data_IF_310897732877
#
_entry.id   IF_310897732877
#
_cell.length_a   1.000
_cell.length_b   1.000
_cell.length_c   1.000
_cell.angle_alpha   90.00
_cell.angle_beta   90.00
_cell.angle_gamma   90.00
#
_symmetry.space_group_name_H-M   'P 1'
#
loop_
_entity.id
_entity.type
_entity.pdbx_description
1 polymer ?
#
# COMPACT_ATOMS: atom_id res chain seq x y z
N UNK A 1 -14.68 1.88 -9.76
CA UNK A 1 -14.77 3.04 -8.50
C UNK A 1 -12.71 3.03 -8.31
N UNK A 2 -12.44 4.34 -8.79
CA UNK A 2 -10.70 4.24 -8.23
C UNK A 2 -11.17 5.27 -6.46
N UNK A 3 -10.30 4.51 -5.81
CA UNK A 3 -10.07 5.17 -4.34
C UNK A 3 -8.76 5.49 -4.05
N UNK A 4 -8.38 6.35 -2.78
CA UNK A 4 -7.28 6.31 -1.96
C UNK A 4 -7.05 4.74 -0.89
N UNK A 5 -6.26 4.45 -0.99
CA UNK A 5 -5.99 3.25 -0.09
C UNK A 5 -4.47 3.71 0.55
N UNK A 6 -4.18 2.79 1.32
CA UNK A 6 -3.06 2.68 2.00
C UNK A 6 -2.22 1.94 1.59
N UNK A 7 -0.95 2.14 1.23
CA UNK A 7 0.09 0.80 0.92
C UNK A 7 0.41 0.16 2.15
N UNK A 8 0.37 -1.40 2.16
CA UNK A 8 0.92 -1.99 3.28
C UNK A 8 1.97 -2.12 3.28
N UNK A 9 3.05 -1.92 2.45
CA UNK A 9 4.33 -1.82 2.09
C UNK A 9 4.87 -0.80 3.06
N UNK A 10 5.02 0.63 2.05
CA UNK A 10 5.68 1.97 2.47
C UNK A 10 4.76 3.17 3.64
N UNK A 11 3.15 2.28 3.54
CA UNK A 11 2.35 3.58 4.29
C UNK A 11 1.67 4.81 3.49
N UNK A 12 2.50 4.61 2.29
CA UNK A 12 1.99 5.78 1.80
C UNK A 12 0.71 5.87 1.03
N UNK A 13 0.22 6.67 -0.09
CA UNK A 13 -1.19 6.66 -0.73
C UNK A 13 -1.43 6.43 -2.01
N UNK A 14 -1.94 4.72 -1.97
CA UNK A 14 -1.99 4.13 -3.26
C UNK A 14 -3.54 4.07 -3.93
N UNK A 15 -3.75 3.80 -4.77
CA UNK A 15 -4.51 3.96 -5.23
C UNK A 15 -5.59 2.16 -5.71
N UNK A 16 -6.52 1.96 -5.43
CA UNK A 16 -7.10 0.46 -6.07
C UNK A 16 -8.43 1.30 -6.91
N UNK A 17 -8.20 0.29 -7.96
CA UNK A 17 -9.20 0.19 -9.09
C UNK A 17 -8.53 0.56 -10.60
N UNK A 18 -9.12 0.64 -11.43
CA UNK A 18 -9.05 0.85 -12.72
C UNK A 18 -8.30 2.12 -13.72
N UNK A 19 -8.06 2.80 -12.75
CA UNK A 19 -7.00 3.95 -12.76
C UNK A 19 -7.48 4.94 -13.66
N UNK A 20 -8.89 5.02 -14.64
CA UNK A 20 -9.38 5.78 -15.47
C UNK A 20 -9.81 7.31 -14.26
N UNK A 21 -9.73 7.16 -12.93
CA UNK A 21 -9.93 8.13 -12.14
C UNK A 21 -9.24 8.70 -11.14
N UNK A 22 -7.52 8.09 -11.40
CA UNK A 22 -6.26 8.42 -10.13
C UNK A 22 -6.43 9.74 -10.46
N UNK A 23 -5.97 10.82 -11.95
CA UNK A 23 -5.52 12.27 -11.72
C UNK A 23 -6.69 12.85 -11.34
N UNK A 24 -7.93 12.61 -11.00
CA UNK A 24 -8.56 13.93 -10.09
C UNK A 24 -8.08 13.76 -8.20
N UNK A 25 -7.57 12.61 -7.99
CA UNK A 25 -7.30 12.31 -6.61
C UNK A 25 -5.77 12.10 -6.85
N UNK A 26 -5.47 12.77 -7.74
CA UNK A 26 -3.75 13.23 -7.64
C UNK A 26 -3.27 14.52 -7.33
N UNK A 27 -5.03 15.41 -7.92
CA UNK A 27 -4.62 16.82 -7.41
C UNK A 27 -4.51 16.93 -6.09
N UNK A 28 -5.52 16.65 -5.39
CA UNK A 28 -5.57 16.69 -4.07
C UNK A 28 -4.71 16.30 -3.14
N UNK A 29 -3.80 15.19 -3.55
CA UNK A 29 -2.47 14.36 -2.71
C UNK A 29 -1.29 14.87 -3.27
N UNK A 30 0.15 15.63 -2.50
CA UNK A 30 0.97 15.64 -3.28
C UNK A 30 2.05 14.85 -4.02
N UNK A 31 2.43 14.88 -5.03
CA UNK A 31 3.10 13.43 -5.48
C UNK A 31 4.46 12.69 -4.53
N UNK A 32 5.05 13.59 -3.33
CA UNK A 32 5.82 12.97 -2.60
C UNK A 32 5.15 11.84 -1.71
N UNK A 33 3.72 11.93 -1.20
CA UNK A 33 2.87 10.93 -0.65
C UNK A 33 2.01 10.03 -1.57
N UNK A 34 2.61 9.80 -2.83
CA UNK A 34 2.08 8.50 -3.91
C UNK A 34 3.18 7.49 -3.55
N UNK A 35 2.72 6.29 -3.55
CA UNK A 35 2.91 5.39 -3.81
C UNK A 35 3.38 4.67 -5.13
N UNK A 36 4.25 4.39 -5.68
CA UNK A 36 5.15 4.03 -7.03
C UNK A 36 4.67 2.83 -7.38
N UNK A 37 3.69 2.11 -6.25
CA UNK A 37 3.89 0.90 -6.67
C UNK A 37 4.74 -0.27 -6.89
N UNK A 38 6.39 0.42 -6.64
CA UNK A 38 6.95 -0.24 -6.87
C UNK A 38 8.01 -0.56 -5.66
N UNK A 39 7.83 -1.78 -4.74
CA UNK A 39 8.66 -2.07 -3.61
C UNK A 39 9.40 -3.91 -3.78
N UNK A 40 10.92 -3.16 -3.16
CA UNK A 40 11.92 -4.24 -3.43
C UNK A 40 10.81 -5.50 -2.28
N UNK A 41 11.31 -6.92 -2.26
CA UNK A 41 11.19 -8.27 -2.10
C UNK A 41 11.43 -7.71 -0.53
N UNK A 42 12.12 -7.73 -0.22
CA UNK A 42 12.82 -6.82 1.11
C UNK A 42 11.87 -6.26 1.59
N UNK A 43 11.24 -5.34 1.10
CA UNK A 43 10.17 -4.56 1.60
C UNK A 43 9.00 -5.21 2.12
N UNK A 44 8.45 -5.79 1.40
CA UNK A 44 7.67 -6.52 1.08
C UNK A 44 7.41 -7.53 2.20
N UNK A 45 8.96 -8.57 2.01
CA UNK A 45 8.95 -9.34 3.17
C UNK A 45 8.85 -8.75 5.00
N UNK A 46 9.59 -7.98 5.00
CA UNK A 46 9.26 -6.93 6.33
C UNK A 46 7.81 -6.55 6.61
N UNK A 47 7.21 -6.22 5.95
CA UNK A 47 5.89 -5.87 5.81
C UNK A 47 4.93 -7.07 6.21
N UNK A 48 5.15 -8.32 5.66
CA UNK A 48 4.71 -9.36 6.09
C UNK A 48 4.80 -9.93 7.29
N UNK A 49 6.35 -9.72 7.26
CA UNK A 49 7.04 -10.10 8.85
C UNK A 49 6.23 -9.88 10.13
N UNK A 50 5.52 -9.10 10.18
CA UNK A 50 5.01 -8.57 11.86
C UNK A 50 3.46 -9.58 11.76
N UNK A 51 2.82 -9.32 10.21
CA UNK A 51 1.60 -10.19 10.26
C UNK A 51 1.75 -11.78 10.58
N UNK A 52 3.08 -12.43 10.05
CA UNK A 52 3.01 -13.70 10.03
C UNK A 52 3.60 -14.51 11.23
N UNK A 53 4.49 -13.22 11.64
CA UNK A 53 4.32 -14.06 13.53
C UNK A 53 3.26 -13.69 14.54
N UNK A 54 2.74 -12.85 14.69
CA UNK A 54 1.19 -12.90 15.18
C UNK A 54 0.44 -14.07 14.33
N UNK A 55 0.27 -14.33 13.63
CA UNK A 55 -0.17 -15.79 12.94
C UNK A 55 0.13 -17.46 14.24
N UNK A 56 1.66 -17.04 14.33
CA UNK A 56 2.05 -18.54 14.69
C UNK A 56 1.47 -18.67 16.06
N UNK A 57 1.36 -17.36 16.99
CA UNK A 57 1.19 -17.27 17.99
C UNK A 57 -0.33 -17.36 18.68
N UNK A 58 -1.12 -17.43 17.59
CA UNK A 58 -2.36 -17.92 17.85
C UNK A 58 -2.99 -18.97 17.37
N UNK A 59 -2.47 -19.56 16.84
CA UNK A 59 -2.85 -21.21 16.06
C UNK A 59 -2.55 -22.48 16.99
N UNK A 60 -1.88 -21.95 18.08
CA UNK A 60 -1.92 -23.28 19.12
C UNK A 60 -3.53 -23.77 19.87
#
# INVERSE_FOLDING_TARGET
MCHAVTCKVCGKTTWSGCGQHIDQVRRSVPASNWCNGRHTQSEINASKSNASFFQRLFSR
#
